data_IF_151997167400
#
_entry.id   IF_151997167400
#
_cell.length_a   1.000
_cell.length_b   1.000
_cell.length_c   1.000
_cell.angle_alpha   90.00
_cell.angle_beta   90.00
_cell.angle_gamma   90.00
#
_symmetry.space_group_name_H-M   'P 1'
#
loop_
_entity.id
_entity.type
_entity.pdbx_description
1 polymer ?
#
# COMPACT_ATOMS: atom_id res chain seq x y z
N UNK A 1 -19.58 13.78 2.36
CA UNK A 1 -18.44 13.37 3.00
C UNK A 1 -18.26 12.52 1.96
N UNK A 2 -17.20 11.83 1.61
CA UNK A 2 -16.30 11.05 0.61
C UNK A 2 -17.00 9.20 1.32
N UNK A 3 -17.74 8.92 0.79
CA UNK A 3 -18.32 7.04 1.82
C UNK A 3 -18.28 6.37 0.55
N UNK A 4 -17.03 4.96 1.16
CA UNK A 4 -17.21 3.78 0.30
C UNK A 4 -17.19 2.86 0.82
N UNK A 5 -18.04 1.94 0.02
CA UNK A 5 -18.87 0.88 0.78
C UNK A 5 -18.52 -0.32 -0.48
N UNK A 6 -17.64 -1.56 0.67
CA UNK A 6 -16.99 -2.45 -0.86
C UNK A 6 -18.17 -2.88 -1.38
N UNK A 7 -19.16 -3.63 -0.40
CA UNK A 7 -20.55 -4.15 -0.52
C UNK A 7 -21.39 -4.06 -0.49
N UNK A 8 -22.87 -3.88 -0.94
CA UNK A 8 -23.85 -3.76 -0.54
C UNK A 8 -24.74 -4.53 -0.58
N UNK A 9 -25.59 -5.55 0.64
CA UNK A 9 -26.61 -6.21 0.27
C UNK A 9 -27.75 -6.05 0.59
N UNK A 10 -28.84 -6.15 -0.07
CA UNK A 10 -30.12 -5.83 0.47
C UNK A 10 -30.89 -7.40 0.35
N UNK A 11 -31.11 -8.09 1.74
CA UNK A 11 -31.85 -9.42 2.05
C UNK A 11 -33.18 -9.01 2.45
N UNK A 12 -34.02 -9.60 1.56
CA UNK A 12 -35.24 -10.26 1.95
C UNK A 12 -35.63 -11.19 1.99
N UNK A 13 -36.96 -11.75 3.08
CA UNK A 13 -37.38 -13.18 2.62
C UNK A 13 -39.03 -12.91 2.11
N UNK A 14 -39.56 -13.46 1.54
CA UNK A 14 -41.10 -13.51 0.70
C UNK A 14 -41.58 -15.21 0.45
N UNK A 15 -42.88 -14.76 0.87
CA UNK A 15 -43.87 -16.21 0.99
C UNK A 15 -43.89 -16.35 -1.09
N UNK A 16 -43.89 -17.69 -1.08
CA UNK A 16 -43.90 -18.49 -2.20
C UNK A 16 -44.54 -17.87 -3.10
N UNK A 17 -45.60 -17.55 -3.29
CA UNK A 17 -46.56 -17.12 -3.99
C UNK A 17 -46.26 -15.62 -4.52
N UNK A 18 -45.97 -14.40 -3.87
CA UNK A 18 -45.02 -13.09 -4.00
C UNK A 18 -44.31 -13.08 -5.41
N UNK A 19 -44.11 -12.16 -6.72
CA UNK A 19 -44.26 -11.99 -7.66
C UNK A 19 -42.75 -11.86 -7.03
N UNK A 20 -41.46 -12.83 -7.57
CA UNK A 20 -40.24 -12.18 -6.24
C UNK A 20 -39.25 -11.44 -7.73
N UNK A 21 -39.43 -11.38 -8.90
CA UNK A 21 -38.66 -10.15 -9.34
C UNK A 21 -39.34 -8.84 -9.28
N UNK A 22 -40.81 -8.61 -9.37
CA UNK A 22 -40.97 -7.41 -9.54
C UNK A 22 -40.83 -6.56 -7.99
N UNK A 23 -41.32 -7.85 -7.12
CA UNK A 23 -40.84 -7.36 -5.70
C UNK A 23 -38.97 -6.62 -5.86
N UNK A 24 -38.78 -7.38 -6.24
CA UNK A 24 -36.56 -7.09 -6.27
C UNK A 24 -36.93 -5.74 -7.02
N UNK A 25 -36.86 -5.62 -7.81
CA UNK A 25 -36.96 -4.50 -8.66
C UNK A 25 -37.79 -3.18 -7.83
N UNK A 26 -38.66 -3.71 -6.90
CA UNK A 26 -39.62 -2.09 -6.37
C UNK A 26 -38.70 -2.03 -5.18
N UNK A 27 -37.66 -3.05 -4.50
CA UNK A 27 -37.35 -3.06 -3.94
C UNK A 27 -35.83 -2.25 -3.94
N UNK A 28 -35.02 -2.51 -5.35
CA UNK A 28 -34.20 -1.83 -5.09
C UNK A 28 -34.28 -0.49 -5.66
N UNK A 29 -35.41 0.02 -6.35
CA UNK A 29 -36.57 1.14 -6.77
C UNK A 29 -36.12 2.01 -5.36
N UNK A 30 -36.68 1.51 -4.32
CA UNK A 30 -37.11 2.21 -2.80
C UNK A 30 -36.03 2.42 -2.52
N UNK A 31 -34.64 1.35 -2.07
CA UNK A 31 -33.36 1.80 -1.88
C UNK A 31 -32.57 2.89 -2.35
N UNK A 32 -32.63 3.02 -3.44
CA UNK A 32 -31.74 4.64 -4.06
C UNK A 32 -32.89 5.52 -4.34
N UNK A 33 -34.20 5.33 -4.38
CA UNK A 33 -34.72 6.58 -4.07
C UNK A 33 -34.94 7.34 -2.50
N UNK A 34 -35.07 6.05 -1.77
CA UNK A 34 -35.53 6.77 -0.20
C UNK A 34 -34.39 6.30 0.64
N UNK A 35 -34.23 4.81 0.74
CA UNK A 35 -33.37 5.00 1.96
C UNK A 35 -31.65 5.10 2.02
N UNK A 36 -31.25 5.04 0.75
CA UNK A 36 -29.61 5.33 0.95
C UNK A 36 -29.44 7.09 0.83
N UNK A 37 -30.65 7.92 0.43
CA UNK A 37 -30.47 9.17 0.82
C UNK A 37 -30.07 9.07 2.68
N UNK A 38 -31.34 8.44 3.03
CA UNK A 38 -31.33 8.46 4.38
C UNK A 38 -30.08 8.03 5.45
N UNK A 39 -28.71 7.22 5.04
CA UNK A 39 -27.89 6.38 5.13
C UNK A 39 -26.90 7.66 4.73
N UNK A 40 -27.03 8.04 3.53
CA UNK A 40 -26.23 9.23 3.38
C UNK A 40 -25.97 10.32 4.15
N UNK A 41 -27.53 10.82 4.76
CA UNK A 41 -27.48 11.91 5.56
C UNK A 41 -27.01 11.55 6.99
N UNK A 42 -26.86 10.26 7.37
CA UNK A 42 -26.35 9.77 8.84
C UNK A 42 -24.83 9.34 8.73
N UNK A 43 -24.45 8.92 7.80
CA UNK A 43 -23.02 9.05 7.72
C UNK A 43 -22.69 10.48 7.57
N UNK A 44 -23.18 11.52 7.10
CA UNK A 44 -22.47 12.60 7.09
C UNK A 44 -22.93 13.53 8.19
N UNK A 45 -23.65 13.56 8.75
CA UNK A 45 -23.48 13.71 10.45
C UNK A 45 -22.91 13.30 11.46
N UNK A 46 -22.00 11.89 11.10
CA UNK A 46 -21.22 11.24 12.31
C UNK A 46 -19.98 11.75 11.79
N UNK A 47 -19.57 11.99 10.32
CA UNK A 47 -18.42 11.72 9.83
C UNK A 47 -17.87 13.09 10.31
N UNK A 48 -16.11 13.12 10.83
CA UNK A 48 -15.47 14.71 10.61
C UNK A 48 -14.70 14.57 9.44
N UNK A 49 -14.34 15.92 9.11
CA UNK A 49 -13.81 15.70 7.80
C UNK A 49 -11.53 15.14 8.52
N UNK A 50 -11.27 14.73 9.68
CA UNK A 50 -10.18 15.01 9.58
C UNK A 50 -10.04 13.42 10.54
N UNK A 51 -11.21 12.77 10.44
CA UNK A 51 -11.28 11.13 11.00
C UNK A 51 -11.90 10.11 9.91
N UNK A 52 -11.45 9.34 9.59
CA UNK A 52 -12.02 8.19 9.11
C UNK A 52 -12.55 7.26 10.07
N UNK A 53 -13.86 7.01 10.07
CA UNK A 53 -14.50 5.61 10.49
C UNK A 53 -14.45 4.45 9.30
N UNK A 54 -14.23 3.24 10.27
CA UNK A 54 -13.67 1.94 8.90
C UNK A 54 -14.81 1.31 10.44
N UNK A 55 -15.84 0.62 9.38
CA UNK A 55 -16.34 -0.74 9.60
C UNK A 55 -16.01 -1.84 8.66
N UNK A 56 -16.13 -2.86 9.28
CA UNK A 56 -15.66 -4.44 9.37
C UNK A 56 -16.88 -5.18 8.55
N UNK A 57 -18.39 -4.83 8.95
CA UNK A 57 -19.54 -5.09 8.59
C UNK A 57 -20.58 -4.22 9.51
N UNK A 58 -21.34 -3.63 8.33
CA UNK A 58 -22.89 -3.02 9.05
C UNK A 58 -24.26 -3.97 8.77
N UNK A 59 -25.10 -4.20 10.06
CA UNK A 59 -26.26 -5.07 9.37
C UNK A 59 -27.62 -4.03 10.37
N UNK A 60 -27.89 -3.83 9.55
CA UNK A 60 -29.35 -2.92 9.48
C UNK A 60 -30.79 -4.00 9.26
N UNK A 61 -31.11 -4.26 10.66
CA UNK A 61 -32.55 -4.83 10.57
C UNK A 61 -33.84 -3.91 10.52
N UNK A 62 -34.70 -3.88 9.10
CA UNK A 62 -36.01 -3.03 9.42
C UNK A 62 -37.19 -3.64 9.88
N UNK A 63 -36.59 -5.62 10.26
CA UNK A 63 -38.15 -5.95 10.39
C UNK A 63 -38.76 -6.36 9.04
N UNK A 64 -40.33 -6.49 9.58
CA UNK A 64 -40.92 -7.17 8.65
C UNK A 64 -41.68 -6.03 8.25
N UNK A 65 -41.62 -5.60 6.58
CA UNK A 65 -42.50 -4.98 6.15
C UNK A 65 -43.50 -5.39 5.03
N UNK A 66 -44.44 -4.85 5.11
CA UNK A 66 -46.17 -5.71 4.71
C UNK A 66 -45.84 -4.78 3.75
N UNK A 67 -46.19 -6.09 2.35
CA UNK A 67 -45.75 -5.83 0.93
C UNK A 67 -46.54 -4.91 0.16
N UNK A 68 -48.04 -4.34 0.94
CA UNK A 68 -48.65 -2.95 0.63
C UNK A 68 -47.75 -1.81 0.32
N UNK A 69 -46.71 -1.79 1.28
CA UNK A 69 -45.89 -0.65 1.67
C UNK A 69 -44.78 -0.28 0.89
N UNK A 70 -44.30 -1.64 0.30
CA UNK A 70 -43.23 -1.55 -0.79
C UNK A 70 -44.20 -1.20 -1.73
N UNK A 71 -45.53 -1.39 -2.28
CA UNK A 71 -46.05 -1.64 -3.43
C UNK A 71 -46.92 0.60 -3.54
N UNK A 72 -46.41 1.20 -2.42
CA UNK A 72 -47.24 2.45 -2.27
C UNK A 72 -46.14 3.22 -3.38
N UNK A 73 -46.90 4.30 -4.22
CA UNK A 73 -46.16 5.28 -4.60
C UNK A 73 -44.90 6.01 -4.26
N UNK A 74 -44.89 5.91 -2.73
CA UNK A 74 -44.06 6.37 -1.71
C UNK A 74 -43.92 5.79 -1.18
N UNK A 75 -42.58 5.20 -0.41
CA UNK A 75 -42.05 4.60 0.55
C UNK A 75 -42.43 5.03 2.08
N UNK A 76 -43.09 4.64 2.86
CA UNK A 76 -43.65 5.06 4.01
C UNK A 76 -42.49 5.75 5.10
N UNK A 77 -42.78 7.34 5.65
CA UNK A 77 -41.54 8.02 6.45
C UNK A 77 -41.56 7.18 7.58
N UNK A 78 -42.30 6.17 7.90
CA UNK A 78 -42.01 5.05 9.50
C UNK A 78 -40.64 4.45 9.21
N UNK A 79 -40.71 3.98 7.89
CA UNK A 79 -39.66 2.84 7.58
C UNK A 79 -38.17 3.84 7.84
N UNK A 80 -38.50 4.84 6.93
CA UNK A 80 -36.78 5.67 6.86
C UNK A 80 -36.55 6.29 8.18
N UNK A 81 -37.55 6.36 9.27
CA UNK A 81 -37.30 7.04 10.39
C UNK A 81 -36.39 6.15 11.27
N UNK A 82 -37.36 5.01 10.97
CA UNK A 82 -36.74 3.55 11.95
C UNK A 82 -35.54 3.20 11.24
N UNK A 83 -35.16 3.44 10.09
CA UNK A 83 -33.71 3.08 9.33
C UNK A 83 -32.98 4.37 10.10
N UNK A 84 -33.30 5.40 10.01
CA UNK A 84 -32.32 6.41 10.97
C UNK A 84 -31.87 6.46 12.20
N UNK A 85 -33.18 5.99 12.92
CA UNK A 85 -32.77 5.41 14.40
C UNK A 85 -32.09 4.69 14.71
N UNK A 86 -32.24 3.23 13.92
CA UNK A 86 -31.48 2.04 14.08
C UNK A 86 -30.10 2.31 13.69
N UNK A 87 -29.40 2.65 12.42
CA UNK A 87 -28.39 3.07 12.10
C UNK A 87 -27.52 4.22 13.22
N UNK A 88 -28.07 5.36 13.43
CA UNK A 88 -27.56 6.02 14.54
C UNK A 88 -27.24 5.07 15.66
N UNK A 89 -27.77 4.47 16.30
CA UNK A 89 -28.32 3.73 17.49
C UNK A 89 -26.45 2.61 17.60
N UNK A 90 -26.86 1.69 16.17
CA UNK A 90 -25.52 1.28 16.03
C UNK A 90 -23.78 1.48 15.47
N UNK A 91 -24.50 2.49 15.15
CA UNK A 91 -22.96 3.77 14.89
C UNK A 91 -22.57 4.36 15.94
N UNK A 92 -23.20 5.14 16.65
CA UNK A 92 -22.74 5.18 18.11
C UNK A 92 -22.25 4.19 18.80
N UNK A 93 -22.93 3.23 18.84
CA UNK A 93 -22.48 1.73 19.74
C UNK A 93 -21.13 1.63 19.18
N UNK A 94 -20.76 1.25 17.75
CA UNK A 94 -19.98 0.92 17.55
C UNK A 94 -18.65 2.14 17.77
N UNK A 95 -18.96 3.19 17.50
CA UNK A 95 -17.54 4.53 17.75
C UNK A 95 -17.31 4.26 19.68
N UNK A 96 -18.24 4.09 20.12
CA UNK A 96 -17.79 4.22 21.47
C UNK A 96 -16.50 2.60 21.84
N UNK A 97 -17.16 1.67 21.04
CA UNK A 97 -16.12 0.52 21.16
C UNK A 97 -15.07 0.40 20.22
N UNK A 98 -14.75 1.26 18.89
CA UNK A 98 -13.46 1.60 18.19
C UNK A 98 -12.81 2.78 17.99
N UNK A 99 -11.96 2.42 18.17
CA UNK A 99 -10.95 3.99 18.33
C UNK A 99 -11.27 4.41 16.66
N UNK A 100 -11.72 6.08 16.53
CA UNK A 100 -11.44 6.64 15.14
C UNK A 100 -9.94 6.90 15.23
N UNK A 101 -10.01 7.06 13.56
CA UNK A 101 -8.95 6.68 13.04
C UNK A 101 -8.20 8.27 12.23
N UNK A 102 -7.13 9.26 13.03
CA UNK A 102 -6.76 10.24 11.81
C UNK A 102 -6.57 10.08 10.33
N UNK A 103 -7.24 11.00 9.25
CA UNK A 103 -7.53 10.71 7.90
C UNK A 103 -5.97 10.49 7.57
N UNK A 104 -4.92 10.47 7.84
CA UNK A 104 -3.71 10.24 7.44
C UNK A 104 -3.47 8.58 7.65
N UNK A 105 -3.83 8.16 8.83
CA UNK A 105 -3.63 6.76 9.12
C UNK A 105 -4.29 5.78 8.12
N UNK A 106 -5.50 6.16 6.91
CA UNK A 106 -5.40 5.63 5.69
C UNK A 106 -4.67 4.85 4.83
N UNK A 107 -3.58 6.42 4.52
CA UNK A 107 -2.84 6.19 3.23
C UNK A 107 -1.79 5.66 3.76
N UNK A 108 -1.09 5.83 4.82
CA UNK A 108 -0.22 4.82 5.42
C UNK A 108 -0.24 3.36 5.55
N UNK A 109 -1.43 2.89 5.98
CA UNK A 109 -2.26 1.73 5.81
C UNK A 109 -2.79 0.70 4.87
N UNK A 110 -3.08 1.47 3.86
CA UNK A 110 -2.97 1.24 2.10
C UNK A 110 -1.68 1.03 1.80
N UNK A 111 -0.49 2.22 2.02
CA UNK A 111 0.57 2.18 2.17
C UNK A 111 1.31 0.34 2.52
N UNK A 112 0.85 0.77 3.35
CA UNK A 112 1.29 -0.64 4.52
C UNK A 112 1.19 -1.80 3.78
N UNK A 113 -0.21 -2.17 3.77
CA UNK A 113 -0.69 -3.30 2.74
C UNK A 113 -0.33 -3.48 1.32
N UNK A 114 0.01 -2.19 0.29
CA UNK A 114 0.50 -2.20 -0.69
C UNK A 114 2.01 -2.83 -1.02
N UNK A 115 2.74 -2.63 0.20
CA UNK A 115 3.53 -3.17 0.04
C UNK A 115 4.27 -4.34 1.19
N UNK A 116 3.05 -4.66 1.62
CA UNK A 116 2.97 -6.36 1.88
C UNK A 116 2.66 -7.09 0.91
N UNK A 117 1.79 -6.63 -0.01
CA UNK A 117 0.74 -7.83 -0.84
C UNK A 117 0.70 -7.63 -2.49
N UNK A 118 1.26 -6.30 -2.19
CA UNK A 118 1.86 -6.10 -4.00
C UNK A 118 0.94 -5.00 -4.83
N UNK A 119 -0.62 -5.20 -4.25
CA UNK A 119 -1.73 -4.51 -4.82
C UNK A 119 -2.75 -4.12 -3.81
N UNK A 120 -3.28 -2.96 -4.41
CA UNK A 120 -3.94 -2.07 -3.49
C UNK A 120 -5.02 -2.51 -2.69
N UNK A 121 -5.36 -1.86 -1.56
CA UNK A 121 -6.50 -2.30 -0.75
C UNK A 121 -7.96 -2.03 -1.72
N UNK A 122 -8.88 -2.33 -2.14
CA UNK A 122 -10.18 -2.36 -2.61
C UNK A 122 -10.74 -0.41 -1.93
N UNK A 123 -10.02 -0.16 -1.34
CA UNK A 123 -10.52 1.46 -0.69
C UNK A 123 -9.52 2.47 -1.17
N UNK A 124 -8.39 1.90 -1.51
CA UNK A 124 -7.94 2.97 -2.04
C UNK A 124 -8.19 4.02 -3.20
N UNK A 125 -7.73 5.40 -2.37
CA UNK A 125 -7.88 6.45 -3.48
C UNK A 125 -7.18 6.45 -4.13
N UNK A 126 -7.30 6.91 -5.95
CA UNK A 126 -6.50 7.32 -6.74
C UNK A 126 -4.64 7.71 -6.16
N UNK A 127 -4.01 7.16 -6.29
CA UNK A 127 -2.11 7.38 -6.87
C UNK A 127 -2.43 8.58 -6.90
N UNK A 128 -2.77 9.57 -6.10
CA UNK A 128 -1.75 11.22 -6.49
C UNK A 128 -0.15 11.05 -6.55
N UNK A 129 0.34 12.55 -7.45
CA UNK A 129 1.54 12.45 -6.73
C UNK A 129 2.14 13.13 -5.15
N UNK A 130 1.35 13.44 -4.30
CA UNK A 130 0.78 13.56 -3.30
C UNK A 130 0.96 12.48 -2.15
N UNK A 131 1.12 11.15 -2.46
CA UNK A 131 0.69 10.24 -1.69
C UNK A 131 1.88 9.62 -1.21
N UNK A 132 2.60 10.02 -1.34
CA UNK A 132 4.36 10.21 -0.36
C UNK A 132 4.09 10.55 0.58
N UNK A 133 3.80 12.23 0.67
CA UNK A 133 3.67 12.86 1.49
C UNK A 133 2.39 12.48 2.78
N UNK A 134 1.63 12.20 2.28
CA UNK A 134 0.71 11.33 3.55
C UNK A 134 0.91 10.30 3.80
N UNK A 135 1.66 9.43 3.45
CA UNK A 135 2.35 8.26 3.55
C UNK A 135 3.18 8.92 5.07
N UNK A 136 4.19 9.87 4.80
CA UNK A 136 4.78 10.34 5.59
C UNK A 136 4.57 10.71 6.77
N UNK A 137 3.89 12.02 6.24
CA UNK A 137 3.06 12.54 7.61
C UNK A 137 2.37 11.67 8.09
N UNK A 138 1.59 10.33 8.09
CA UNK A 138 0.82 9.50 8.76
C UNK A 138 1.96 8.56 9.60
N UNK A 139 2.90 8.34 9.43
CA UNK A 139 4.14 7.53 10.06
C UNK A 139 4.64 8.61 11.43
N UNK A 140 4.72 9.78 10.67
CA UNK A 140 5.42 10.56 11.88
C UNK A 140 4.12 11.14 13.06
N UNK A 141 3.08 10.83 12.03
CA UNK A 141 1.82 11.00 13.73
C UNK A 141 1.22 10.18 14.34
N UNK A 142 1.60 8.74 13.61
CA UNK A 142 1.44 8.08 15.01
C UNK A 142 2.45 6.84 14.88
N UNK A 143 2.57 6.55 16.36
CA UNK A 143 3.76 5.48 16.48
C UNK A 143 3.41 4.08 16.78
N UNK A 144 2.13 4.01 16.69
CA UNK A 144 1.90 2.31 16.11
C UNK A 144 1.98 1.95 14.56
N UNK A 145 1.98 3.24 13.91
CA UNK A 145 1.93 2.83 12.25
C UNK A 145 3.41 2.98 12.03
N UNK A 146 4.69 3.09 12.92
CA UNK A 146 5.88 3.33 12.83
C UNK A 146 6.59 1.40 13.31
N UNK A 147 5.38 1.25 14.29
CA UNK A 147 5.81 -0.11 14.87
C UNK A 147 5.18 -1.45 13.81
N UNK A 148 4.01 -1.11 13.14
CA UNK A 148 3.49 -1.69 11.81
C UNK A 148 4.68 -1.74 10.56
N UNK A 149 5.01 -0.93 10.04
CA UNK A 149 6.33 -0.75 9.47
C UNK A 149 7.68 -1.51 9.90
N UNK A 150 8.12 -1.14 10.86
CA UNK A 150 9.01 -1.74 11.51
C UNK A 150 8.54 -3.62 11.51
N UNK A 151 7.75 -4.31 11.99
CA UNK A 151 7.61 -5.53 12.10
C UNK A 151 7.27 -5.57 10.54
N UNK A 152 6.75 -5.02 9.50
CA UNK A 152 6.72 -5.83 8.15
C UNK A 152 8.23 -5.88 7.96
N UNK A 153 8.98 -4.78 8.33
CA UNK A 153 10.15 -5.28 7.52
C UNK A 153 11.20 -6.09 7.51
N UNK A 154 10.85 -6.31 9.38
CA UNK A 154 11.58 -7.78 9.85
C UNK A 154 10.80 -8.87 9.22
N UNK A 155 9.72 -8.98 9.12
CA UNK A 155 9.16 -10.26 9.10
C UNK A 155 8.97 -10.49 7.10
N UNK A 156 8.75 -9.55 6.57
CA UNK A 156 8.80 -9.62 4.87
C UNK A 156 10.05 -8.98 4.15
N UNK A 157 10.88 -9.69 3.80
CA UNK A 157 12.19 -9.56 2.73
C UNK A 157 11.30 -8.97 1.55
N UNK A 158 10.93 -9.45 1.28
CA UNK A 158 9.80 -8.79 -0.02
C UNK A 158 9.27 -7.66 -0.47
N UNK A 159 8.43 -7.19 0.29
CA UNK A 159 8.01 -6.31 0.99
C UNK A 159 9.47 -5.03 1.25
N UNK A 160 10.44 -5.44 1.75
CA UNK A 160 11.37 -4.56 2.21
C UNK A 160 11.74 -4.18 0.68
N UNK A 161 12.03 -5.14 -0.04
CA UNK A 161 12.72 -5.29 -1.84
C UNK A 161 11.75 -4.43 -2.31
N UNK A 162 10.53 -4.40 -2.20
CA UNK A 162 9.59 -3.73 -2.87
C UNK A 162 10.09 -1.84 -2.44
N UNK A 163 9.86 -1.95 -1.31
CA UNK A 163 10.12 -0.35 -0.82
C UNK A 163 11.17 0.01 -1.04
N UNK A 164 12.57 -0.43 -1.29
CA UNK A 164 14.15 -0.03 -1.54
C UNK A 164 13.61 0.49 -3.62
N UNK A 165 13.21 -0.71 -4.36
CA UNK A 165 13.00 -0.39 -5.18
C UNK A 165 11.79 0.36 -6.03
N UNK A 166 10.64 0.65 -5.52
CA UNK A 166 9.83 0.97 -5.51
C UNK A 166 10.08 2.91 -5.46
N UNK A 167 10.76 3.19 -4.52
CA UNK A 167 10.43 4.34 -4.05
C UNK A 167 12.26 5.60 -4.45
N UNK A 168 11.99 6.56 -4.88
CA UNK A 168 13.01 7.66 -4.60
C UNK A 168 14.31 7.67 -3.74
N UNK A 169 15.03 7.96 -3.32
CA UNK A 169 16.37 7.56 -2.61
C UNK A 169 15.76 8.86 -1.71
N UNK A 170 14.96 9.60 -1.74
CA UNK A 170 14.49 11.05 -1.00
C UNK A 170 13.49 10.57 -0.02
N UNK A 171 12.85 9.91 -0.85
CA UNK A 171 11.41 9.25 0.12
C UNK A 171 12.31 8.46 0.89
N UNK A 172 13.33 7.30 0.64
CA UNK A 172 13.84 6.55 2.13
C UNK A 172 14.53 7.24 2.88
N UNK A 173 15.27 8.39 2.50
CA UNK A 173 15.63 8.81 3.62
C UNK A 173 14.87 9.66 4.53
N UNK A 174 14.12 10.03 4.40
CA UNK A 174 12.50 11.18 4.74
C UNK A 174 11.93 9.51 5.64
N UNK A 175 11.83 9.02 4.88
CA UNK A 175 11.02 7.37 5.78
C UNK A 175 12.29 6.96 6.68
N UNK A 176 13.55 6.64 6.68
CA UNK A 176 14.27 6.38 7.56
C UNK A 176 14.54 7.79 8.40
N UNK A 177 14.32 8.93 8.81
CA UNK A 177 14.02 9.83 9.49
C UNK A 177 13.29 9.76 10.27
N UNK A 178 12.20 9.65 9.92
CA UNK A 178 10.92 9.12 10.86
C UNK A 178 10.86 7.91 12.07
N UNK A 179 11.47 6.56 10.84
CA UNK A 179 11.61 5.39 11.70
C UNK A 179 12.57 5.79 12.90
N UNK A 180 13.28 6.67 12.28
CA UNK A 180 14.39 7.00 13.86
C UNK A 180 13.90 7.94 14.48
N UNK A 181 13.56 8.76 14.71
CA UNK A 181 12.76 9.91 15.05
C UNK A 181 14.02 10.86 14.81
N UNK A 182 14.83 11.20 13.84
CA UNK A 182 16.11 11.87 13.77
C UNK A 182 16.62 12.23 12.27
N UNK A 183 17.15 13.29 12.21
CA UNK A 183 17.53 13.19 10.64
C UNK A 183 18.70 12.41 10.17
N UNK A 184 18.14 12.07 8.94
CA UNK A 184 19.31 11.00 8.33
C UNK A 184 20.09 11.99 6.96
N UNK A 185 20.43 12.68 7.15
CA UNK A 185 20.53 13.85 5.95
C UNK A 185 21.93 13.34 5.25
N UNK A 186 22.80 12.47 6.11
CA UNK A 186 24.23 12.02 5.69
C UNK A 186 24.34 10.51 4.68
N UNK A 187 22.73 10.40 5.07
CA UNK A 187 22.45 8.74 4.68
C UNK A 187 22.85 8.44 3.45
N UNK A 188 22.02 9.02 2.56
CA UNK A 188 22.43 8.72 1.26
C UNK A 188 23.70 8.89 0.67
N UNK A 189 24.53 10.08 1.07
CA UNK A 189 26.09 10.23 1.06
C UNK A 189 26.63 8.60 1.53
N UNK A 190 26.55 7.92 2.65
CA UNK A 190 26.83 6.72 3.03
C UNK A 190 26.80 6.00 1.93
N UNK A 191 25.37 5.81 1.84
CA UNK A 191 25.12 4.07 1.04
C UNK A 191 26.00 4.78 -0.53
N UNK A 192 25.87 5.76 -0.92
CA UNK A 192 26.21 5.79 -2.41
C UNK A 192 28.16 5.93 -2.01
N UNK A 193 28.77 6.21 -1.06
CA UNK A 193 29.98 6.12 -0.93
C UNK A 193 30.01 4.88 -0.90
N UNK A 194 29.63 4.10 -0.19
CA UNK A 194 29.42 2.43 0.12
C UNK A 194 29.17 1.40 -1.09
N UNK A 195 28.08 1.99 -1.66
CA UNK A 195 28.35 1.18 -3.35
C UNK A 195 29.05 1.61 -4.27
N UNK A 196 30.08 3.06 -4.40
CA UNK A 196 30.79 3.04 -5.24
C UNK A 196 32.11 2.43 -4.60
N UNK A 197 32.74 2.20 -3.11
CA UNK A 197 33.62 1.73 -2.98
C UNK A 197 33.46 -0.10 -3.16
N UNK A 198 32.43 -0.55 -3.23
CA UNK A 198 32.15 -1.98 -2.96
C UNK A 198 32.33 -1.84 -4.88
N UNK A 199 31.30 -1.27 -5.53
CA UNK A 199 31.24 -1.46 -7.19
C UNK A 199 32.30 -1.31 -7.63
N UNK A 200 33.38 -0.73 -6.97
CA UNK A 200 35.04 -0.38 -7.50
C UNK A 200 35.83 -1.94 -7.83
N UNK A 201 35.86 -2.63 -6.36
CA UNK A 201 36.27 -3.87 -6.59
C UNK A 201 35.56 -4.90 -7.27
N UNK A 202 34.31 -4.90 -7.37
CA UNK A 202 33.85 -6.20 -7.95
C UNK A 202 33.41 -5.89 -9.44
N UNK A 203 33.50 -4.60 -10.00
CA UNK A 203 32.85 -3.98 -11.37
C UNK A 203 31.85 -2.90 -11.28
N UNK A 204 31.90 -1.85 -12.02
CA UNK A 204 30.97 -0.80 -11.95
C UNK A 204 29.63 -1.50 -12.53
N UNK A 205 29.29 -2.19 -12.96
CA UNK A 205 27.82 -2.84 -13.46
C UNK A 205 27.16 -3.28 -11.74
N UNK A 206 28.03 -3.69 -10.94
CA UNK A 206 27.41 -3.83 -9.71
C UNK A 206 27.07 -2.35 -8.81
N UNK A 207 27.21 -1.12 -9.11
CA UNK A 207 27.19 -0.60 -8.21
C UNK A 207 25.88 -0.54 -7.66
N UNK A 208 24.94 -0.41 -8.77
CA UNK A 208 23.62 -0.23 -8.46
C UNK A 208 22.97 -1.42 -7.86
N UNK A 209 23.04 -2.63 -7.64
CA UNK A 209 22.79 -3.66 -7.07
C UNK A 209 23.61 -3.88 -5.60
N UNK A 210 24.87 -2.61 -5.47
CA UNK A 210 25.06 -3.21 -4.02
C UNK A 210 24.54 -1.57 -3.01
N UNK A 211 24.11 -0.37 -3.94
CA UNK A 211 23.31 0.71 -3.78
C UNK A 211 21.95 0.07 -3.16
N UNK A 212 21.04 -0.75 -3.70
CA UNK A 212 19.79 -1.33 -3.58
C UNK A 212 20.10 -2.21 -2.13
N UNK A 213 21.41 -3.17 -2.40
CA UNK A 213 21.57 -3.72 -0.96
C UNK A 213 21.75 -3.08 0.17
N UNK A 214 22.93 -2.43 -0.09
CA UNK A 214 22.68 -1.27 1.28
C UNK A 214 21.78 -0.56 1.99
N UNK A 215 20.73 -0.09 0.93
CA UNK A 215 19.58 0.61 1.39
C UNK A 215 18.46 -0.48 2.38
N UNK A 216 18.48 -1.87 1.97
CA UNK A 216 17.86 -2.92 2.26
C UNK A 216 18.67 -3.47 3.49
N UNK A 217 19.57 -3.51 3.48
CA UNK A 217 20.54 -3.36 4.96
C UNK A 217 19.85 -2.75 5.68
N UNK A 218 20.40 -1.27 5.72
CA UNK A 218 19.98 -0.35 6.42
C UNK A 218 18.83 -0.22 6.73
N UNK A 219 17.47 0.12 6.17
CA UNK A 219 16.38 -0.31 6.29
C UNK A 219 16.22 -1.76 7.49
N UNK A 220 15.91 -2.78 6.86
CA UNK A 220 15.99 -3.97 7.95
C UNK A 220 16.99 -3.12 9.42
N UNK A 221 17.63 -2.88 9.30
CA UNK A 221 18.77 -2.67 10.89
C UNK A 221 17.70 -1.84 11.55
N UNK A 222 17.32 -0.91 10.86
CA UNK A 222 16.31 0.12 11.92
C UNK A 222 15.51 -0.43 12.10
N UNK A 223 14.71 -1.06 11.51
CA UNK A 223 13.66 -1.90 12.01
C UNK A 223 14.07 -2.86 13.08
N UNK A 224 15.25 -3.25 13.00
CA UNK A 224 15.21 -3.93 14.15
C UNK A 224 15.75 -3.43 15.90
N UNK A 225 15.56 -1.86 15.70
CA UNK A 225 16.08 -0.87 16.62
C UNK A 225 15.41 -0.42 17.21
N UNK A 226 15.01 0.22 18.40
CA UNK A 226 13.91 0.90 18.75
C UNK A 226 14.29 2.34 19.02
N UNK A 227 15.85 2.66 19.33
CA UNK A 227 16.44 3.68 19.59
C UNK A 227 16.59 4.62 18.83
N UNK A 228 16.52 6.40 19.05
CA UNK A 228 16.91 7.22 18.31
C UNK A 228 18.78 7.37 17.78
N UNK A 229 18.83 6.47 16.50
CA UNK A 229 20.19 6.16 16.20
C UNK A 229 20.98 7.27 15.25
N UNK A 230 22.20 7.75 15.57
CA UNK A 230 22.69 8.52 14.32
C UNK A 230 22.93 7.85 12.91
N UNK A 231 22.71 8.74 11.76
CA UNK A 231 22.87 7.83 10.66
C UNK A 231 24.35 7.16 11.04
N UNK A 232 25.43 7.39 11.34
CA UNK A 232 26.61 6.54 11.13
C UNK A 232 26.90 5.07 12.33
N UNK A 233 26.03 5.52 13.09
CA UNK A 233 25.68 3.99 13.90
C UNK A 233 25.18 3.13 13.08
N UNK A 234 23.86 3.70 12.43
CA UNK A 234 22.90 2.58 11.70
C UNK A 234 23.85 1.90 10.73
N UNK A 235 24.10 2.72 9.52
CA UNK A 235 25.09 2.26 8.88
C UNK A 235 26.29 1.27 9.24
N UNK A 236 27.31 1.87 10.13
CA UNK A 236 27.99 0.52 10.42
C UNK A 236 27.64 -0.81 11.37
N UNK A 237 26.17 -0.41 11.27
CA UNK A 237 25.96 -2.03 12.36
C UNK A 237 25.24 -2.75 10.86
N UNK A 238 24.95 -1.89 10.06
CA UNK A 238 23.87 -2.36 8.71
C UNK A 238 25.39 -3.13 7.60
N UNK A 239 26.31 -2.69 7.81
CA UNK A 239 27.68 -2.97 7.51
C UNK A 239 28.15 -4.43 8.16
N UNK A 240 28.41 -4.06 9.35
CA UNK A 240 28.80 -5.36 10.53
C UNK A 240 28.55 -6.32 10.09
N UNK A 241 26.61 -6.75 10.32
CA UNK A 241 26.33 -7.59 10.25
C UNK A 241 26.12 -8.47 8.47
N UNK A 242 26.93 -7.85 7.89
CA UNK A 242 27.17 -8.31 6.48
C UNK A 242 28.51 -8.53 6.31
N UNK A 243 29.62 -8.05 6.92
CA UNK A 243 31.09 -8.16 7.04
C UNK A 243 31.58 -9.44 7.44
N UNK A 244 30.67 -9.96 8.66
CA UNK A 244 30.76 -11.16 8.86
C UNK A 244 30.83 -12.57 7.81
N UNK A 245 30.14 -12.25 6.63
CA UNK A 245 29.71 -13.13 5.69
C UNK A 245 31.14 -13.32 4.66
N UNK A 246 31.70 -12.20 4.78
CA UNK A 246 32.70 -11.88 3.76
C UNK A 246 34.14 -11.99 4.36
N UNK A 247 34.91 -13.43 5.11
CA UNK A 247 35.93 -13.25 5.04
C UNK A 247 37.27 -12.84 3.92
N UNK A 248 37.02 -11.65 2.92
CA UNK A 248 37.88 -11.06 2.37
C UNK A 248 38.03 -9.69 2.72
N UNK A 249 37.50 -9.45 3.52
CA UNK A 249 36.89 -7.83 3.97
C UNK A 249 38.18 -7.14 4.51
N UNK A 250 39.59 -7.79 5.26
CA UNK A 250 40.57 -7.28 6.05
C UNK A 250 40.97 -6.19 5.61
N UNK A 251 41.65 -6.13 4.62
CA UNK A 251 41.86 -4.68 4.16
C UNK A 251 41.14 -4.13 3.48
N UNK A 252 39.87 -4.41 3.52
CA UNK A 252 39.03 -3.30 2.83
C UNK A 252 38.48 -1.93 4.14
N UNK A 253 38.52 -2.95 5.61
CA UNK A 253 38.31 -2.53 6.56
C UNK A 253 39.18 -0.58 7.05
N UNK A 254 40.82 -1.20 6.25
CA UNK A 254 41.56 -0.05 6.43
C UNK A 254 41.43 0.83 5.43
N UNK A 255 41.44 0.54 4.69
CA UNK A 255 40.82 1.88 3.40
C UNK A 255 39.26 2.76 4.01
N UNK A 256 38.57 1.69 4.28
CA UNK A 256 37.05 2.71 4.72
C UNK A 256 37.27 2.95 6.30
N UNK A 257 38.54 2.51 7.09
CA UNK A 257 38.87 3.87 8.44
C UNK A 257 39.25 4.82 7.98
N UNK A 258 40.22 4.53 6.89
CA UNK A 258 40.95 5.89 6.51
C UNK A 258 39.98 7.37 6.18
N UNK A 259 38.95 6.98 4.98
CA UNK A 259 38.14 8.17 4.41
C UNK A 259 37.21 8.02 5.25
N UNK A 260 36.19 7.38 5.67
CA UNK A 260 35.18 7.60 6.75
C UNK A 260 35.86 7.85 8.59
N UNK A 261 36.95 7.65 8.88
CA UNK A 261 36.77 7.78 10.31
C UNK A 261 37.30 9.37 10.30
N UNK A 262 37.60 10.25 9.78
CA UNK A 262 38.26 11.48 9.95
C UNK A 262 37.01 12.60 10.39
N UNK A 263 35.55 12.06 9.57
CA UNK A 263 34.33 12.79 9.60
C UNK A 263 33.48 12.31 10.80
N UNK A 264 33.24 11.22 10.79
CA UNK A 264 32.34 10.33 11.53
C UNK A 264 32.48 9.43 13.09
N UNK A 265 33.61 9.42 13.67
CA UNK A 265 33.99 8.15 14.44
C UNK A 265 34.76 8.72 15.66
N UNK A 266 34.72 9.86 16.18
CA UNK A 266 35.16 10.65 17.11
C UNK A 266 34.56 10.38 18.38
N UNK A 267 33.32 9.86 18.44
CA UNK A 267 32.28 9.32 19.93
C UNK A 267 32.21 8.06 19.57
N UNK A 268 32.74 7.04 19.92
CA UNK A 268 31.90 6.07 20.64
C UNK A 268 33.19 4.33 21.01
N UNK A 269 33.09 3.94 21.91
CA UNK A 269 33.38 3.22 22.43
C UNK A 269 33.70 2.08 22.02
N UNK A 270 34.71 0.90 21.85
CA UNK A 270 34.81 -0.01 20.85
C UNK A 270 34.84 -1.06 22.02
N UNK A 271 33.80 -2.32 22.34
CA UNK A 271 34.03 -3.43 23.06
C UNK A 271 33.93 -4.59 22.43
N UNK A 272 34.94 -5.52 21.75
CA UNK A 272 34.66 -7.01 21.35
C UNK A 272 34.58 -7.89 22.14
N UNK A 273 33.15 -8.65 21.39
CA UNK A 273 33.12 -10.21 22.46
C UNK A 273 33.04 -10.86 21.46
N UNK A 274 34.25 -11.82 21.15
CA UNK A 274 34.11 -12.92 20.37
C UNK A 274 32.77 -13.72 20.15
N UNK A 275 32.68 -14.43 19.27
CA UNK A 275 31.13 -15.25 19.32
C UNK A 275 31.81 -15.81 18.17
N UNK A 276 32.10 -17.44 18.31
CA UNK A 276 32.47 -18.17 16.78
C UNK A 276 31.19 -18.96 17.22
N UNK A 277 30.97 -19.36 15.90
CA UNK A 277 29.98 -19.81 14.82
C UNK A 277 30.56 -20.61 13.58
N UNK A 278 30.76 -22.05 13.36
CA UNK A 278 31.11 -22.60 12.43
C UNK A 278 30.28 -22.23 10.75
N UNK A 279 30.76 -21.96 9.77
CA UNK A 279 30.37 -22.17 8.46
C UNK A 279 29.59 -23.56 7.26
N UNK A 280 28.39 -23.48 7.41
CA UNK A 280 27.80 -24.30 5.78
C UNK A 280 26.51 -23.40 5.65
N UNK A 281 26.09 -24.21 4.45
CA UNK A 281 26.58 -23.85 3.23
C UNK A 281 25.43 -23.01 2.17
N UNK A 282 25.57 -22.11 0.95
CA UNK A 282 25.00 -22.16 -0.07
C UNK A 282 23.82 -22.77 -0.70
N UNK A 283 22.55 -22.46 -0.81
CA UNK A 283 21.77 -22.75 -1.66
C UNK A 283 20.62 -22.15 -2.52
N UNK A 284 21.24 -21.47 -3.78
CA UNK A 284 20.35 -22.20 -5.06
C UNK A 284 19.15 -21.81 -4.98
N UNK A 285 18.94 -21.38 -6.47
CA UNK A 285 17.87 -21.22 -6.66
C UNK A 285 16.20 -21.54 -6.03
N UNK A 286 15.21 -20.93 -5.08
CA UNK A 286 14.25 -21.05 -5.21
C UNK A 286 13.19 -20.53 -6.25
N UNK A 287 12.78 -21.15 -7.07
CA UNK A 287 11.39 -21.01 -7.67
C UNK A 287 10.33 -20.03 -7.33
N UNK A 288 9.82 -19.40 -7.71
CA UNK A 288 8.27 -18.24 -7.55
C UNK A 288 7.37 -19.87 -7.41
N UNK A 289 7.18 -20.11 -5.53
CA UNK A 289 6.08 -20.54 -5.44
C UNK A 289 4.83 -19.45 -5.10
N UNK A 290 3.59 -19.49 -6.50
CA UNK A 290 2.48 -18.93 -6.31
C UNK A 290 1.71 -18.43 -4.70
N UNK A 291 1.89 -17.28 -4.80
CA UNK A 291 1.04 -17.39 -3.58
C UNK A 291 -0.23 -17.39 -3.74
N UNK A 292 -1.37 -17.87 -2.29
CA UNK A 292 -2.62 -18.35 -2.25
C UNK A 292 -2.95 -17.22 -3.40
N UNK A 293 -3.95 -17.12 -3.98
CA UNK A 293 -5.15 -16.29 -4.48
C UNK A 293 -5.57 -15.63 -3.16
N UNK A 294 -5.65 -14.28 -2.54
CA UNK A 294 -6.60 -13.97 -1.66
C UNK A 294 -7.74 -13.84 -1.67
N UNK A 295 -8.73 -15.03 -1.12
CA UNK A 295 -10.22 -15.17 -1.44
C UNK A 295 -11.19 -13.87 -1.51
N UNK A 296 -10.68 -12.78 -0.98
CA UNK A 296 -10.94 -11.29 -1.68
C UNK A 296 -11.10 -10.96 -2.74
N UNK A 297 -10.18 -11.49 -3.67
CA UNK A 297 -9.68 -10.78 -4.87
C UNK A 297 -8.83 -9.94 -5.34
N UNK A 298 -8.52 -10.12 -6.29
CA UNK A 298 -7.12 -8.46 -6.44
C UNK A 298 -7.95 -7.57 -7.80
N UNK A 299 -8.22 -5.97 -6.74
CA UNK A 299 -8.30 -4.75 -7.34
C UNK A 299 -7.31 -4.31 -7.90
N UNK A 300 -7.28 -4.60 -9.35
CA UNK A 300 -6.51 -3.69 -10.29
C UNK A 300 -7.11 -2.27 -10.78
N UNK A 301 -6.22 -1.30 -11.15
CA UNK A 301 -6.94 0.01 -11.24
C UNK A 301 -6.45 -0.39 -13.09
N UNK A 302 -7.20 0.35 -13.34
CA UNK A 302 -7.64 -0.04 -15.03
C UNK A 302 -7.80 -1.88 -15.26
N UNK A 303 -8.66 -2.48 -14.91
CA UNK A 303 -8.68 -3.60 -14.76
C UNK A 303 -9.13 -3.92 -16.59
N UNK A 304 -10.45 -3.07 -17.23
CA UNK A 304 -10.65 -2.75 -18.33
C UNK A 304 -9.77 -2.66 -19.64
N UNK A 305 -8.39 -2.79 -19.34
CA UNK A 305 -7.30 -2.99 -20.31
C UNK A 305 -6.51 -3.95 -20.46
N UNK A 306 -6.69 -5.09 -19.19
CA UNK A 306 -6.93 -6.24 -19.10
C UNK A 306 -7.72 -7.16 -19.71
N UNK A 307 -8.93 -6.58 -19.87
CA UNK A 307 -10.06 -7.11 -20.44
C UNK A 307 -10.40 -6.50 -21.51
N UNK A 308 -9.83 -5.53 -22.09
CA UNK A 308 -9.77 -5.39 -23.30
C UNK A 308 -8.05 -6.21 -24.51
N UNK A 309 -7.27 -6.62 -23.65
CA UNK A 309 -6.32 -7.42 -24.35
C UNK A 309 -6.87 -8.56 -25.61
N UNK A 310 -7.86 -9.03 -25.63
CA UNK A 310 -8.70 -10.00 -26.91
C UNK A 310 -8.91 -9.03 -28.12
N UNK A 311 -8.94 -7.96 -27.58
CA UNK A 311 -9.64 -6.79 -28.90
C UNK A 311 -8.20 -5.83 -29.50
N UNK A 312 -7.80 -5.85 -28.52
CA UNK A 312 -6.39 -4.94 -29.14
C UNK A 312 -5.44 -5.29 -30.20
N UNK A 313 -5.38 -6.21 -30.02
CA UNK A 313 -4.88 -6.87 -31.87
C UNK A 313 -5.42 -6.38 -32.84
N UNK A 314 -6.92 -6.82 -33.20
CA UNK A 314 -7.99 -6.09 -34.07
C UNK A 314 -7.94 -4.58 -33.86
N UNK A 315 -8.02 -3.64 -32.95
CA UNK A 315 -8.14 -2.83 -32.79
C UNK A 315 -6.91 -2.20 -33.66
N UNK A 316 -6.06 -2.38 -33.23
CA UNK A 316 -4.47 -1.49 -33.97
C UNK A 316 -4.57 -1.63 -35.47
N UNK A 317 -4.56 -3.26 -35.61
CA UNK A 317 -4.97 -3.30 -37.27
C UNK A 317 -6.25 -2.83 -38.03
N UNK A 318 -7.21 -2.35 -37.41
CA UNK A 318 -8.26 -1.33 -37.57
C UNK A 318 -7.90 -0.05 -38.00
N UNK A 319 -7.01 0.38 -37.35
CA UNK A 319 -6.62 2.26 -36.92
C UNK A 319 -4.69 1.89 -37.57
N UNK A 320 -4.66 0.87 -38.13
CA UNK A 320 -3.36 0.49 -38.83
C UNK A 320 -2.68 0.88 -38.02
N UNK A 321 -2.03 0.65 -36.92
CA UNK A 321 -0.81 0.90 -36.44
C UNK A 321 0.07 -0.33 -36.65
N UNK A 322 -0.81 -1.14 -36.58
CA UNK A 322 -0.09 -3.12 -37.03
C UNK A 322 -0.13 -3.38 -38.47
N UNK A 323 1.35 -4.15 -38.85
CA UNK A 323 0.62 -5.16 -39.85
C UNK A 323 1.76 -6.56 -39.42
N UNK A 324 1.28 -7.54 -39.81
CA UNK A 324 1.59 -8.66 -39.56
C UNK A 324 1.99 -8.63 -37.81
N UNK A 325 1.19 -8.50 -37.13
CA UNK A 325 1.49 -8.42 -36.13
C UNK A 325 2.64 -7.78 -35.25
N UNK A 326 3.39 -6.74 -36.10
CA UNK A 326 4.62 -5.81 -35.45
C UNK A 326 3.76 -4.23 -36.19
N UNK A 327 4.35 -3.45 -34.90
CA UNK A 327 3.60 -1.70 -35.46
C UNK A 327 4.77 -1.79 -36.35
N UNK A 328 3.84 -0.73 -37.29
CA UNK A 328 4.95 -0.10 -38.41
C UNK A 328 6.08 0.54 -38.38
N UNK A 329 5.64 1.65 -37.82
CA UNK A 329 6.61 2.73 -37.21
C UNK A 329 6.56 3.09 -35.28
N UNK A 330 7.89 3.59 -34.72
CA UNK A 330 7.82 4.42 -33.24
C UNK A 330 6.15 5.50 -33.11
N UNK A 331 6.00 5.51 -34.36
CA UNK A 331 4.99 6.60 -34.20
C UNK A 331 3.55 6.40 -34.16
N UNK A 332 3.39 5.04 -34.52
CA UNK A 332 2.55 3.84 -34.70
C UNK A 332 2.36 3.48 -32.96
N UNK A 333 3.50 3.24 -32.40
CA UNK A 333 3.57 2.47 -31.03
C UNK A 333 2.91 3.64 -30.16
N UNK A 334 3.78 5.20 -30.21
CA UNK A 334 3.01 6.22 -29.76
C UNK A 334 1.64 6.34 -29.68
N UNK A 335 1.19 6.32 -30.87
CA UNK A 335 -0.44 6.18 -31.14
C UNK A 335 -1.20 5.43 -30.52
N UNK A 336 -1.00 4.04 -30.64
CA UNK A 336 -1.25 2.96 -29.52
C UNK A 336 -1.22 3.19 -28.13
N UNK A 337 -0.31 3.11 -27.94
CA UNK A 337 -0.21 3.72 -26.13
C UNK A 337 -1.27 5.08 -25.97
N UNK A 338 -1.38 5.78 -26.30
CA UNK A 338 -2.19 7.30 -26.32
C UNK A 338 -3.63 6.26 -26.52
N UNK A 339 -3.46 5.43 -27.50
CA UNK A 339 -5.58 4.68 -27.94
C UNK A 339 -5.96 3.77 -26.33
N UNK A 340 -4.72 3.18 -25.82
CA UNK A 340 -5.08 2.64 -25.05
C UNK A 340 -5.41 3.57 -23.64
N UNK A 341 -4.52 5.04 -23.61
CA UNK A 341 -4.74 5.55 -22.36
C UNK A 341 -6.00 5.90 -22.37
N UNK A 342 -6.38 6.69 -23.92
CA UNK A 342 -8.44 7.11 -24.06
C UNK A 342 -8.92 6.17 -23.30
N UNK A 343 -8.36 4.86 -23.98
CA UNK A 343 -10.35 3.61 -23.70
C UNK A 343 -9.99 3.33 -22.04
N UNK A 344 -8.73 3.45 -21.37
CA UNK A 344 -8.69 3.59 -20.00
C UNK A 344 -9.07 4.46 -18.69
N UNK A 345 -8.57 5.75 -19.53
CA UNK A 345 -9.13 6.80 -19.01
C UNK A 345 -10.73 7.69 -19.72
N UNK A 346 -11.48 7.05 -19.96
CA UNK A 346 -12.34 7.45 -20.73
C UNK A 346 -12.83 8.74 -21.43
N UNK A 347 -11.16 9.43 -22.12
CA UNK A 347 -11.10 10.77 -22.60
C UNK A 347 -11.16 11.90 -21.65
N UNK A 348 -11.10 11.58 -20.50
CA UNK A 348 -10.05 12.62 -20.00
C UNK A 348 -9.05 12.54 -19.79
N UNK A 349 -8.01 13.44 -20.55
CA UNK A 349 -6.88 13.35 -20.69
C UNK A 349 -6.42 14.97 -20.08
#
# INVERSE_FOLDING_TARGET
MKHIIKTQRIEFVTDANAEAFDLQHRVSAIFYSSLLPQIEKVFDEISSPDQIIQFDSLEIDLGTIPIRDIQKTSFPTEYTQKLYKTLTEVLRTHLISKKRQPLHYSEGMQWLFYMQKGYLPWNSVALDKDWEIEVLKAFASDYQMIQSLKALLRKNPVALKRIVSRHSEEFLVRLAAVMTANSQTDLLILINTLAEINGVIAGLKTIKRKKVFYWESTMHFMAMTDDSRDTAHIVRNALFNHIQESQKTAFHFKLFKDRLLKKYVSELPLTHSEIHIKPTPTAADTAKIPQPMPEEGIFVSLAGAVLLHPFLKMLFKLLGFTDNNQFKDPGSQGMALMTLQYLVSGGQA
#
